data_IF_432398049956
#
_entry.id   IF_432398049956
#
_cell.length_a   1.000
_cell.length_b   1.000
_cell.length_c   1.000
_cell.angle_alpha   90.00
_cell.angle_beta   90.00
_cell.angle_gamma   90.00
#
_symmetry.space_group_name_H-M   'P 1'
#
loop_
_entity.id
_entity.type
_entity.pdbx_description
1 polymer ?
#
# COMPACT_ATOMS: atom_id res chain seq x y z
N UNK A 1 7.85 2.55 6.31
CA UNK A 1 7.10 3.39 5.82
C UNK A 1 7.74 5.11 5.72
N UNK A 2 6.88 5.76 5.05
CA UNK A 2 7.28 7.59 4.31
C UNK A 2 5.65 8.17 4.50
N UNK A 3 5.39 9.38 4.87
CA UNK A 3 4.56 10.49 4.73
C UNK A 3 4.76 11.33 3.98
N UNK A 4 3.56 11.66 3.57
CA UNK A 4 3.83 13.39 2.60
C UNK A 4 4.83 14.20 2.96
N UNK A 5 4.57 14.51 4.31
CA UNK A 5 5.55 15.59 5.06
C UNK A 5 7.44 14.83 5.33
N UNK A 6 7.50 14.00 4.47
CA UNK A 6 8.46 13.49 4.35
C UNK A 6 9.04 12.73 5.47
N UNK A 7 7.80 13.03 6.44
CA UNK A 7 8.73 12.08 8.17
C UNK A 7 8.48 10.47 7.88
N UNK A 8 9.49 9.99 8.19
CA UNK A 8 9.98 8.26 8.14
C UNK A 8 8.86 7.41 9.61
N UNK A 9 9.01 6.63 8.88
CA UNK A 9 8.08 5.23 10.07
C UNK A 9 8.85 4.23 10.27
N UNK A 10 9.73 4.05 11.39
CA UNK A 10 10.43 2.99 11.34
C UNK A 10 10.45 2.23 12.85
N UNK A 11 10.84 0.53 12.82
CA UNK A 11 10.41 -0.45 14.42
C UNK A 11 12.44 -0.26 14.30
N UNK A 12 11.66 -0.60 15.93
CA UNK A 12 12.84 -1.50 16.35
C UNK A 12 12.55 -2.15 17.71
N UNK A 13 13.83 -2.93 18.40
CA UNK A 13 13.75 -3.63 19.75
C UNK A 13 14.54 -2.91 20.71
N UNK A 14 14.04 -2.71 22.12
CA UNK A 14 14.63 -2.79 22.78
C UNK A 14 14.26 -3.49 24.11
N UNK A 15 14.99 -3.62 25.10
CA UNK A 15 15.07 -4.52 25.89
C UNK A 15 15.55 -3.56 27.26
N UNK A 16 14.31 -3.82 28.20
CA UNK A 16 14.28 -2.76 29.42
C UNK A 16 15.26 -3.72 30.62
N UNK A 17 15.33 -3.13 31.71
CA UNK A 17 16.12 -3.71 32.48
C UNK A 17 15.74 -5.00 33.46
N UNK A 18 14.79 -5.46 32.80
CA UNK A 18 14.67 -7.10 33.57
C UNK A 18 14.93 -7.94 31.87
N UNK A 19 15.27 -7.80 30.87
CA UNK A 19 15.39 -8.16 29.69
C UNK A 19 14.46 -9.15 29.27
N UNK A 20 13.11 -8.22 29.22
CA UNK A 20 11.86 -8.14 28.58
C UNK A 20 12.43 -7.42 27.00
N UNK A 21 12.22 -7.85 25.71
CA UNK A 21 12.32 -7.38 24.66
C UNK A 21 11.24 -6.89 24.21
N UNK A 22 10.75 -5.72 23.66
CA UNK A 22 9.74 -5.18 22.94
C UNK A 22 9.61 -4.39 21.95
N UNK A 23 9.06 -4.43 20.95
CA UNK A 23 9.22 -3.13 19.67
C UNK A 23 8.33 -2.14 19.59
N UNK A 24 8.93 -1.17 19.12
CA UNK A 24 8.39 0.23 19.25
C UNK A 24 8.37 0.70 17.52
N UNK A 25 6.99 1.09 17.20
CA UNK A 25 6.82 2.54 16.23
C UNK A 25 7.26 3.59 16.49
N UNK A 26 8.09 4.41 15.62
CA UNK A 26 8.03 5.88 15.84
C UNK A 26 8.27 6.43 14.43
N UNK A 27 7.74 7.74 14.79
CA UNK A 27 8.00 8.67 13.62
C UNK A 27 9.02 9.36 14.03
N UNK A 28 9.87 9.72 12.79
CA UNK A 28 11.28 10.24 12.51
C UNK A 28 10.82 11.46 11.88
N UNK A 29 10.79 13.22 12.19
CA UNK A 29 10.64 13.79 11.18
C UNK A 29 12.56 14.70 11.54
N UNK A 30 12.82 14.33 10.11
CA UNK A 30 14.02 14.61 9.63
C UNK A 30 14.87 16.32 9.64
N UNK A 31 13.47 16.83 9.35
CA UNK A 31 14.25 18.33 8.90
C UNK A 31 13.86 18.78 10.47
N UNK A 32 13.10 18.71 11.64
CA UNK A 32 12.96 19.10 13.00
C UNK A 32 14.19 18.16 13.84
N UNK A 33 14.38 16.84 13.03
CA UNK A 33 15.23 16.04 13.91
C UNK A 33 14.86 15.39 15.32
N UNK A 34 13.40 15.06 15.36
CA UNK A 34 12.58 14.78 16.35
C UNK A 34 12.27 13.02 16.03
N UNK A 35 12.16 12.26 17.19
CA UNK A 35 11.66 10.92 17.47
C UNK A 35 10.58 11.10 18.11
N UNK A 36 9.49 10.93 18.01
CA UNK A 36 8.34 10.66 18.42
C UNK A 36 7.91 8.87 18.62
N UNK A 37 8.06 8.52 19.89
CA UNK A 37 7.36 7.19 20.28
C UNK A 37 5.97 7.23 19.98
N UNK A 38 5.54 6.49 18.77
CA UNK A 38 4.01 6.35 18.76
C UNK A 38 2.72 4.74 18.75
N UNK A 39 3.67 3.81 18.87
CA UNK A 39 2.91 2.90 19.29
C UNK A 39 3.92 1.85 20.19
N UNK A 40 3.69 1.09 20.79
CA UNK A 40 4.62 0.04 21.59
C UNK A 40 3.83 -1.14 21.97
N UNK A 41 4.84 -2.31 21.81
CA UNK A 41 4.55 -3.91 21.57
C UNK A 41 4.90 -4.25 22.76
N UNK A 42 4.16 -5.55 23.27
CA UNK A 42 4.89 -6.26 24.06
C UNK A 42 6.01 -7.43 23.95
N UNK A 43 5.64 -7.16 23.15
CA UNK A 43 6.89 -8.42 22.47
C UNK A 43 7.14 -8.42 21.29
N UNK A 44 8.74 -8.64 20.42
CA UNK A 44 9.15 -8.42 19.56
C UNK A 44 8.29 -8.59 18.40
N UNK A 45 8.43 -7.58 17.31
CA UNK A 45 7.53 -8.22 16.59
C UNK A 45 8.24 -7.41 14.84
N UNK A 46 7.97 -8.44 13.97
CA UNK A 46 8.85 -7.92 12.88
C UNK A 46 7.68 -6.60 11.74
N UNK A 47 7.38 -5.92 11.92
CA UNK A 47 6.89 -4.73 11.25
C UNK A 47 7.00 -4.14 10.05
N UNK A 48 7.51 -5.15 8.71
CA UNK A 48 7.93 -4.78 7.95
C UNK A 48 7.30 -3.26 7.01
N UNK A 49 5.98 -3.12 6.91
CA UNK A 49 5.52 -1.85 6.67
C UNK A 49 4.32 -0.92 8.01
N UNK A 50 4.32 0.14 7.67
CA UNK A 50 3.55 0.96 8.63
C UNK A 50 3.06 2.33 8.14
N UNK A 51 1.91 2.91 8.15
CA UNK A 51 1.69 4.79 8.03
C UNK A 51 0.87 5.21 8.97
N UNK A 52 0.85 6.23 8.83
CA UNK A 52 -0.39 6.95 9.99
C UNK A 52 -1.12 7.93 9.32
N UNK A 53 -2.14 8.26 9.77
CA UNK A 53 -3.35 9.32 8.98
C UNK A 53 -2.65 10.39 9.52
N UNK A 54 -3.36 11.57 8.54
CA UNK A 54 -3.36 13.06 8.70
C UNK A 54 -2.88 13.16 10.28
N UNK A 55 -3.85 13.00 11.00
CA UNK A 55 -3.99 13.44 12.49
C UNK A 55 -3.19 12.65 13.50
N UNK A 56 -2.65 11.86 12.82
CA UNK A 56 -1.57 10.62 13.67
C UNK A 56 -2.91 9.89 14.90
N UNK A 57 -3.69 9.48 14.65
CA UNK A 57 -4.62 9.08 15.53
C UNK A 57 -4.61 7.47 15.54
N UNK A 58 -4.40 7.09 14.45
CA UNK A 58 -4.76 5.89 13.40
C UNK A 58 -3.46 5.24 12.93
N UNK A 59 -2.60 4.79 13.07
CA UNK A 59 -1.53 3.10 13.23
C UNK A 59 -2.23 2.68 11.63
N UNK A 60 -1.82 2.43 10.90
CA UNK A 60 -1.56 1.16 9.97
C UNK A 60 -0.31 0.25 10.08
N UNK A 61 -0.57 -1.07 9.91
CA UNK A 61 0.97 -2.04 10.40
C UNK A 61 0.96 -3.17 9.99
N UNK A 62 1.63 -3.66 9.15
CA UNK A 62 1.85 -5.00 8.47
C UNK A 62 2.82 -5.65 9.67
N UNK A 63 2.03 -7.12 10.04
CA UNK A 63 3.17 -8.26 10.52
C UNK A 63 3.64 -9.31 9.48
N UNK A 64 5.11 -9.30 9.11
CA UNK A 64 5.30 -10.35 8.69
C UNK A 64 6.16 -11.55 9.59
N UNK A 65 5.32 -12.31 9.18
CA UNK A 65 5.34 -13.96 10.13
C UNK A 65 6.02 -15.17 9.58
N UNK A 66 6.53 -16.34 9.78
CA UNK A 66 6.36 -17.14 9.51
C UNK A 66 5.55 -17.87 10.00
N UNK A 67 4.31 -18.69 9.73
CA UNK A 67 3.34 -19.52 9.58
C UNK A 67 3.96 -21.43 10.15
N UNK A 68 3.22 -22.23 10.41
CA UNK A 68 3.30 -23.46 10.93
C UNK A 68 4.42 -24.05 9.80
N UNK A 69 4.66 -23.43 8.36
CA UNK A 69 4.87 -24.04 7.01
C UNK A 69 6.28 -23.80 6.83
N UNK A 70 6.58 -22.85 8.02
CA UNK A 70 7.81 -22.31 7.57
C UNK A 70 7.53 -21.04 6.46
N UNK A 71 6.77 -20.56 5.95
CA UNK A 71 6.31 -19.67 4.84
C UNK A 71 6.00 -18.58 5.45
N UNK A 72 6.49 -17.13 4.65
CA UNK A 72 6.25 -15.91 5.34
C UNK A 72 4.44 -15.49 5.06
N UNK A 73 4.08 -14.89 5.64
CA UNK A 73 2.86 -14.15 5.88
C UNK A 73 3.08 -13.36 6.31
N UNK A 74 1.92 -11.73 5.84
CA UNK A 74 1.71 -10.56 5.68
C UNK A 74 0.40 -10.36 6.33
N UNK A 75 0.27 -10.05 7.32
CA UNK A 75 -1.02 -9.37 7.85
C UNK A 75 -1.05 -7.98 8.48
N UNK A 76 -2.21 -7.09 7.49
CA UNK A 76 -2.37 -5.73 8.55
C UNK A 76 -2.98 -5.72 9.18
N UNK A 77 -2.85 -4.51 10.18
CA UNK A 77 -3.74 -4.80 11.49
C UNK A 77 -4.17 -2.99 11.74
N UNK A 78 -4.74 -2.13 12.05
CA UNK A 78 -5.24 -1.09 12.90
C UNK A 78 -4.61 -1.17 14.17
N UNK A 79 -4.21 0.20 14.21
CA UNK A 79 -4.30 0.81 15.89
C UNK A 79 -4.48 1.80 16.08
N UNK A 80 -5.66 2.14 16.86
CA UNK A 80 -5.68 3.52 17.31
C UNK A 80 -5.20 3.92 18.66
N UNK A 81 -4.59 4.78 18.76
CA UNK A 81 -3.55 5.88 19.23
C UNK A 81 -3.82 6.43 20.51
N UNK A 82 -4.68 6.64 20.64
CA UNK A 82 -5.36 7.34 22.15
C UNK A 82 -5.67 6.66 22.69
N UNK A 83 -6.19 5.28 22.89
CA UNK A 83 -6.18 4.12 23.43
C UNK A 83 -5.59 2.46 23.44
N UNK A 84 -4.75 2.61 22.38
CA UNK A 84 -4.22 1.30 21.97
C UNK A 84 -5.06 0.34 21.81
N UNK A 85 -6.30 0.36 21.12
CA UNK A 85 -7.31 -0.94 20.90
C UNK A 85 -6.70 -1.35 18.92
N UNK A 86 -6.65 -2.44 18.84
CA UNK A 86 -6.32 -2.61 17.91
C UNK A 86 -7.13 -3.60 17.10
N UNK A 87 -7.48 -3.44 15.61
CA UNK A 87 -7.98 -3.94 14.95
C UNK A 87 -7.18 -4.90 13.93
N UNK A 88 -7.43 -6.59 13.80
CA UNK A 88 -7.18 -6.89 12.70
C UNK A 88 -7.78 -6.66 11.38
N UNK A 89 -7.17 -6.70 10.44
CA UNK A 89 -8.33 -6.61 9.23
C UNK A 89 -8.69 -8.02 8.40
N UNK A 90 -8.46 -9.11 9.16
CA UNK A 90 -8.38 -10.78 8.80
C UNK A 90 -7.99 -10.97 7.16
N UNK A 91 -7.00 -10.80 7.45
CA UNK A 91 -5.87 -10.71 5.77
C UNK A 91 -4.75 -11.70 6.34
N UNK A 92 -5.05 -12.38 5.43
CA UNK A 92 -3.21 -13.25 5.72
C UNK A 92 -2.93 -13.86 3.97
N UNK A 93 -1.83 -13.21 3.89
CA UNK A 93 -1.43 -13.50 2.35
C UNK A 93 -0.20 -13.92 2.44
N UNK A 94 0.38 -14.75 1.88
CA UNK A 94 1.85 -15.83 1.23
C UNK A 94 2.61 -13.99 0.13
N UNK A 95 1.35 -12.84 -0.04
CA UNK A 95 2.30 -11.92 -0.64
C UNK A 95 1.88 -10.59 -0.03
N UNK A 96 3.64 -9.59 -0.22
CA UNK A 96 3.87 -8.83 0.42
C UNK A 96 2.49 -7.51 0.40
N UNK A 97 2.02 -7.20 1.13
CA UNK A 97 0.72 -6.35 1.56
C UNK A 97 1.48 -5.11 2.01
N UNK A 98 1.26 -4.19 1.37
CA UNK A 98 1.48 -2.61 1.12
C UNK A 98 0.38 -1.25 1.69
N UNK A 99 0.33 -0.71 3.17
CA UNK A 99 -0.40 0.23 3.97
C UNK A 99 0.24 1.78 3.45
N UNK A 100 -0.98 2.36 3.13
CA UNK A 100 -0.87 3.89 2.71
C UNK A 100 -2.04 4.58 3.11
N UNK A 101 -1.65 5.51 4.13
CA UNK A 101 -3.56 6.41 4.41
C UNK A 101 -3.31 7.73 3.11
N UNK A 102 -4.61 7.92 2.50
CA UNK A 102 -4.82 9.23 1.85
C UNK A 102 -4.75 10.52 3.25
N UNK A 103 -3.94 11.74 2.29
CA UNK A 103 -4.32 12.72 3.71
C UNK A 103 -5.41 13.24 2.80
N UNK A 104 -5.70 14.21 3.76
CA UNK A 104 -6.81 15.13 3.67
C UNK A 104 -6.49 16.35 4.55
N UNK A 105 -6.71 17.19 3.49
CA UNK A 105 -6.20 18.40 3.75
C UNK A 105 -7.30 19.41 4.44
N UNK A 106 -8.16 18.99 4.87
CA UNK A 106 -9.10 19.66 5.47
C UNK A 106 -9.55 19.77 6.88
N UNK A 107 -9.72 20.99 7.05
CA UNK A 107 -9.66 21.41 8.23
C UNK A 107 -10.86 20.99 9.50
N UNK A 108 -10.58 20.88 10.98
CA UNK A 108 -10.84 20.23 11.80
C UNK A 108 -12.25 20.50 12.21
N UNK A 109 -13.70 20.76 11.61
CA UNK A 109 -14.63 21.34 11.20
C UNK A 109 -15.72 20.50 11.18
N UNK A 110 -14.99 18.93 10.46
CA UNK A 110 -16.61 18.48 9.26
C UNK A 110 -16.25 17.07 10.32
N UNK A 111 -17.48 17.43 10.90
CA UNK A 111 -17.91 16.13 12.00
C UNK A 111 -18.46 14.64 11.97
N UNK A 112 -18.19 14.43 9.91
CA UNK A 112 -18.29 13.85 9.75
C UNK A 112 -16.64 13.31 8.94
N UNK A 113 -15.67 13.10 9.49
CA UNK A 113 -14.74 12.76 9.03
C UNK A 113 -14.24 11.19 8.98
N UNK A 114 -13.98 11.09 7.47
CA UNK A 114 -13.89 9.51 7.02
C UNK A 114 -11.70 9.40 6.54
N UNK A 115 -11.42 8.59 7.66
CA UNK A 115 -10.21 8.55 6.89
C UNK A 115 -9.99 7.18 6.18
N UNK A 116 -9.02 7.43 4.85
CA UNK A 116 -9.38 6.88 4.02
C UNK A 116 -7.71 5.75 3.82
N UNK A 117 -7.77 4.61 4.10
CA UNK A 117 -6.45 3.51 3.40
C UNK A 117 -6.32 2.89 2.25
N UNK A 118 -5.36 3.18 1.99
CA UNK A 118 -5.31 2.16 0.48
C UNK A 118 -4.18 0.93 1.42
N UNK A 119 -5.14 -0.45 0.95
CA UNK A 119 -4.38 -1.49 1.23
C UNK A 119 -3.98 -2.50 0.03
N UNK A 120 -2.56 -2.55 -0.68
CA UNK A 120 -2.16 -3.24 -2.16
C UNK A 120 -1.90 -4.65 -1.48
N UNK A 121 -2.30 -5.35 -1.92
CA UNK A 121 -2.06 -6.74 -1.86
C UNK A 121 -1.34 -7.55 -3.33
N UNK A 122 0.21 -7.80 -3.45
CA UNK A 122 0.76 -7.94 -4.39
C UNK A 122 0.23 -9.08 -5.57
N UNK A 123 0.07 -8.82 -6.66
CA UNK A 123 -1.00 -9.89 -7.78
C UNK A 123 -2.02 -10.45 -7.21
N UNK A 124 -2.66 -9.37 -6.23
CA UNK A 124 -4.24 -10.02 -5.72
C UNK A 124 -4.73 -8.60 -5.84
N UNK A 125 -4.75 -7.33 -5.59
CA UNK A 125 -5.66 -6.59 -5.56
C UNK A 125 -5.47 -4.98 -4.53
N UNK A 126 -5.98 -4.28 -4.73
CA UNK A 126 -5.82 -2.55 -4.06
C UNK A 126 -7.16 -2.42 -3.30
N UNK A 127 -7.11 -2.61 -2.29
CA UNK A 127 -8.68 -1.99 -1.48
C UNK A 127 -8.02 -0.38 -1.22
N UNK A 128 -9.56 0.01 -0.76
CA UNK A 128 -9.50 1.15 -0.30
C UNK A 128 -10.67 1.15 0.63
N UNK A 129 -9.82 1.19 2.33
CA UNK A 129 -10.75 1.39 3.15
C UNK A 129 -11.36 2.92 3.87
N UNK A 130 -12.39 3.02 3.71
CA UNK A 130 -12.67 4.30 5.04
C UNK A 130 -13.02 3.75 6.44
N UNK A 131 -12.52 4.69 6.86
CA UNK A 131 -12.50 4.07 8.27
C UNK A 131 -12.99 5.38 9.38
N UNK A 132 -14.59 5.29 9.56
CA UNK A 132 -14.92 6.39 10.26
C UNK A 132 -14.37 6.63 11.70
N UNK A 133 -14.44 7.90 12.42
CA UNK A 133 -14.25 7.96 13.61
C UNK A 133 -15.25 8.04 14.44
N UNK A 134 -15.86 6.37 14.58
CA UNK A 134 -16.67 5.64 15.51
C UNK A 134 -16.13 5.49 16.94
N UNK A 135 -16.51 5.23 18.00
CA UNK A 135 -16.05 4.34 19.14
C UNK A 135 -16.29 3.15 18.61
N UNK A 136 -16.79 2.22 17.87
CA UNK A 136 -16.60 1.28 17.98
C UNK A 136 -15.55 0.94 16.53
N UNK A 137 -14.27 0.50 16.64
CA UNK A 137 -13.01 0.39 16.16
C UNK A 137 -12.95 -1.18 15.80
N UNK A 138 -13.91 -1.89 14.85
CA UNK A 138 -13.82 -2.97 13.95
C UNK A 138 -14.12 -3.14 12.73
N UNK A 139 -13.60 -3.85 12.42
CA UNK A 139 -13.68 -3.97 11.21
C UNK A 139 -14.90 -4.27 9.91
N UNK A 140 -15.96 -4.56 11.06
CA UNK A 140 -17.04 -4.60 10.48
C UNK A 140 -18.09 -2.77 10.23
N UNK A 141 -17.10 -2.01 11.06
CA UNK A 141 -17.43 -0.96 10.76
C UNK A 141 -16.95 0.14 10.02
N UNK A 142 -16.12 -0.35 9.10
CA UNK A 142 -15.28 0.02 7.79
C UNK A 142 -15.88 -0.37 6.63
N UNK A 143 -15.86 0.88 6.11
CA UNK A 143 -16.52 0.23 4.46
C UNK A 143 -15.19 -0.21 3.37
N UNK A 144 -14.91 -0.90 2.44
CA UNK A 144 -14.07 -1.33 1.89
C UNK A 144 -14.72 -1.38 0.62
N UNK A 145 -13.86 -0.81 -0.34
CA UNK A 145 -14.07 -1.09 -1.88
C UNK A 145 -12.91 -1.59 -2.52
N UNK A 146 -12.86 -2.41 -3.70
CA UNK A 146 -11.80 -2.68 -4.46
C UNK A 146 -11.49 -1.85 -6.09
N UNK A 147 -10.52 -0.95 -5.87
CA UNK A 147 -10.33 0.10 -6.61
C UNK A 147 -9.44 -0.90 -7.62
N UNK A 148 -8.80 -1.69 -7.56
CA UNK A 148 -7.76 -2.25 -8.81
C UNK A 148 -8.09 -3.78 -8.23
N UNK A 149 -7.99 -4.78 -9.19
CA UNK A 149 -8.17 -6.00 -9.28
C UNK A 149 -7.61 -7.17 -9.14
N UNK A 150 -6.27 -6.22 -10.16
CA UNK A 150 -5.02 -7.45 -9.85
C UNK A 150 -4.03 -6.57 -10.68
N UNK A 151 -3.20 -6.23 -10.01
CA UNK A 151 -1.92 -5.82 -10.01
C UNK A 151 -0.47 -6.94 -10.26
N UNK A 152 0.46 -5.99 -11.08
CA UNK A 152 1.99 -7.11 -10.46
C UNK A 152 3.12 -6.09 -10.19
N UNK A 153 2.81 -4.78 -10.79
CA UNK A 153 3.53 -3.41 -9.87
C UNK A 153 3.08 -2.49 -9.10
N UNK A 154 3.28 -1.78 -8.11
CA UNK A 154 2.24 -0.91 -7.70
C UNK A 154 3.46 0.40 -7.03
N UNK A 155 3.50 1.47 -7.22
CA UNK A 155 4.46 3.12 -6.00
C UNK A 155 2.80 3.83 -5.96
N UNK A 156 3.44 4.29 -4.79
CA UNK A 156 2.38 5.57 -4.38
C UNK A 156 3.74 6.32 -4.19
N UNK A 157 2.99 7.40 -4.58
CA UNK A 157 3.52 8.63 -4.42
C UNK A 157 2.76 9.56 -3.38
N UNK A 158 3.33 9.89 -2.33
CA UNK A 158 2.87 10.87 -1.81
C UNK A 158 2.66 12.10 -1.60
N UNK A 159 3.19 12.76 -2.72
CA UNK A 159 3.66 14.35 -2.59
C UNK A 159 2.18 14.47 -3.43
N UNK A 160 1.90 13.92 -4.51
CA UNK A 160 0.99 14.15 -5.57
C UNK A 160 0.07 13.57 -5.15
N UNK A 161 -0.41 12.56 -4.01
CA UNK A 161 -1.37 11.44 -3.71
C UNK A 161 -1.99 10.59 -4.92
N UNK A 162 -0.53 9.95 -5.48
CA UNK A 162 -1.02 9.04 -6.90
C UNK A 162 -0.52 7.96 -6.56
N UNK A 163 -1.12 7.07 -6.86
CA UNK A 163 -0.83 5.80 -7.01
C UNK A 163 -0.39 5.34 -8.68
N UNK A 164 0.49 4.92 -8.74
CA UNK A 164 1.18 4.36 -10.28
C UNK A 164 0.93 3.07 -9.80
N UNK A 165 0.80 2.07 -10.86
CA UNK A 165 0.46 0.49 -11.46
C UNK A 165 0.32 0.12 -12.25
N UNK A 166 0.42 -1.22 -12.43
CA UNK A 166 1.07 -2.16 -13.82
C UNK A 166 -0.09 -3.19 -13.56
N UNK A 167 -1.02 -3.36 -14.73
CA UNK A 167 -2.17 -4.39 -14.85
C UNK A 167 -2.04 -5.24 -16.15
N UNK A 168 -2.62 -5.84 -16.45
CA UNK A 168 -3.17 -6.25 -17.96
C UNK A 168 -4.15 -6.44 -18.51
N UNK A 169 -4.31 -5.26 -19.45
CA UNK A 169 -5.36 -5.95 -20.46
C UNK A 169 -5.98 -6.19 -21.66
N UNK A 170 -6.64 -6.89 -21.65
CA UNK A 170 -7.24 -7.54 -22.76
C UNK A 170 -7.59 -6.59 -24.12
N UNK A 171 -6.91 -6.76 -25.31
CA UNK A 171 -6.77 -5.50 -26.63
C UNK A 171 -8.49 -5.06 -26.53
N UNK A 172 -8.93 -4.32 -27.15
CA UNK A 172 -10.02 -3.92 -27.53
C UNK A 172 -10.32 -4.57 -28.81
N UNK A 173 -11.44 -5.53 -29.02
CA UNK A 173 -11.86 -6.39 -30.21
C UNK A 173 -12.26 -5.20 -30.40
N UNK A 174 -11.80 -4.99 -32.12
CA UNK A 174 -11.90 -4.22 -33.41
C UNK A 174 -13.14 -4.97 -33.88
N UNK A 175 -14.08 -4.17 -34.33
CA UNK A 175 -15.18 -4.79 -35.61
C UNK A 175 -14.93 -5.47 -36.77
N UNK A 176 -13.33 -4.93 -36.69
CA UNK A 176 -13.11 -5.64 -38.07
C UNK A 176 -11.86 -6.78 -37.97
N UNK A 177 -11.83 -7.02 -36.75
CA UNK A 177 -10.80 -8.57 -36.32
C UNK A 177 -11.69 -9.49 -36.52
N UNK A 178 -13.18 -9.75 -36.85
CA UNK A 178 -13.80 -11.13 -36.81
C UNK A 178 -13.49 -12.51 -37.52
N UNK A 179 -12.13 -12.02 -38.50
CA UNK A 179 -11.90 -13.23 -39.61
C UNK A 179 -11.00 -14.25 -39.36
N UNK A 180 -9.68 -13.71 -38.14
CA UNK A 180 -8.37 -14.29 -37.46
C UNK A 180 -8.54 -15.18 -35.88
N UNK A 181 -9.89 -15.47 -35.42
CA UNK A 181 -10.00 -15.68 -34.18
C UNK A 181 -9.79 -17.36 -33.87
N UNK A 182 -9.43 -18.18 -34.48
CA UNK A 182 -8.84 -19.66 -34.34
C UNK A 182 -7.26 -19.84 -33.60
N UNK A 183 -6.44 -18.73 -33.47
CA UNK A 183 -5.16 -19.38 -32.80
C UNK A 183 -4.35 -18.24 -31.57
N UNK A 184 -4.99 -17.47 -31.51
CA UNK A 184 -3.97 -16.85 -30.93
C UNK A 184 -4.75 -16.17 -29.44
N UNK A 185 -4.31 -17.42 -28.19
CA UNK A 185 -4.66 -17.00 -27.03
C UNK A 185 -4.16 -16.05 -27.02
N UNK A 186 -5.80 -15.13 -25.79
CA UNK A 186 -5.75 -14.14 -25.37
C UNK A 186 -4.95 -13.46 -25.29
N UNK A 187 -4.23 -12.66 -26.08
CA UNK A 187 -2.52 -11.55 -25.99
C UNK A 187 -3.14 -10.74 -24.72
N UNK A 188 -2.74 -10.62 -23.41
CA UNK A 188 -3.17 -9.69 -22.41
C UNK A 188 -2.09 -8.72 -22.97
N UNK A 189 -1.90 -7.19 -22.54
CA UNK A 189 -0.88 -6.39 -22.41
C UNK A 189 -0.69 -6.03 -21.21
N UNK A 190 0.41 -5.11 -20.83
CA UNK A 190 0.70 -4.51 -19.24
C UNK A 190 0.12 -3.36 -19.47
N UNK A 191 -0.48 -3.14 -19.01
CA UNK A 191 -0.47 -1.14 -18.97
C UNK A 191 -0.32 -0.60 -17.40
N UNK A 192 0.63 0.79 -18.01
CA UNK A 192 0.63 1.48 -16.49
C UNK A 192 -0.23 2.77 -16.25
N UNK A 193 -1.04 2.51 -15.43
CA UNK A 193 -2.30 3.34 -14.52
C UNK A 193 -1.38 4.14 -13.57
N UNK A 194 -2.04 5.13 -13.48
CA UNK A 194 -1.86 6.73 -12.44
C UNK A 194 -3.74 6.71 -12.16
N UNK A 195 -3.54 6.46 -10.56
CA UNK A 195 -4.68 6.95 -10.07
C UNK A 195 -4.46 7.99 -9.25
N UNK A 196 -4.64 9.12 -9.03
CA UNK A 196 -5.15 10.47 -8.87
C UNK A 196 -6.03 10.44 -7.33
N UNK A 197 -5.32 10.45 -6.26
CA UNK A 197 -6.64 10.58 -5.37
C UNK A 197 -7.15 11.78 -5.00
N UNK A 198 -8.07 12.57 -4.51
CA UNK A 198 -8.81 13.61 -3.88
C UNK A 198 -9.06 13.70 -2.94
N UNK A 199 -9.36 14.81 -1.62
CA UNK A 199 -10.40 14.89 -1.11
C UNK A 199 -11.62 14.69 -1.29
N UNK A 200 -12.49 15.69 -2.04
CA UNK A 200 -14.21 15.33 -2.32
C UNK A 200 -14.58 15.16 -3.70
N UNK A 201 -13.90 14.44 -3.71
CA UNK A 201 -14.09 14.00 -5.35
C UNK A 201 -13.35 12.15 -5.33
N UNK A 202 -14.01 11.20 -6.14
CA UNK A 202 -13.31 9.87 -6.41
C UNK A 202 -11.92 9.95 -7.33
N UNK A 203 -11.21 9.11 -7.16
CA UNK A 203 -10.17 9.11 -7.79
C UNK A 203 -10.39 9.68 -9.51
N UNK A 204 -9.46 9.83 -9.50
CA UNK A 204 -9.86 10.14 -11.05
C UNK A 204 -8.16 9.28 -12.06
N UNK A 205 -8.42 8.72 -13.40
CA UNK A 205 -7.41 8.29 -13.68
C UNK A 205 -6.44 9.32 -14.88
N UNK A 206 -5.22 9.43 -14.19
CA UNK A 206 -4.24 10.99 -14.69
C UNK A 206 -3.18 10.17 -15.69
N UNK A 207 -3.27 9.01 -15.60
CA UNK A 207 -2.66 7.98 -16.54
C UNK A 207 -2.51 6.54 -17.37
N UNK A 208 -2.63 6.36 -18.39
CA UNK A 208 -3.10 5.31 -18.91
C UNK A 208 -2.23 4.42 -20.06
N UNK A 209 -0.83 4.57 -19.94
CA UNK A 209 -0.40 3.87 -21.02
C UNK A 209 0.21 2.21 -21.47
N UNK A 210 0.42 1.96 -22.32
CA UNK A 210 0.44 0.80 -22.45
C UNK A 210 2.41 0.26 -22.29
N UNK A 211 2.56 -0.58 -22.00
CA UNK A 211 4.17 -0.96 -21.73
C UNK A 211 4.33 -1.99 -22.72
N UNK A 212 5.64 -2.21 -23.82
CA UNK A 212 6.39 -2.63 -24.17
C UNK A 212 7.29 -3.57 -23.04
N UNK A 213 6.88 -4.16 -22.48
CA UNK A 213 7.92 -5.22 -21.14
C UNK A 213 7.47 -6.67 -22.44
N UNK A 214 8.53 -7.07 -23.18
CA UNK A 214 8.38 -8.44 -23.74
C UNK A 214 8.34 -9.55 -22.88
N UNK A 215 8.70 -9.68 -21.58
CA UNK A 215 9.03 -11.02 -20.54
C UNK A 215 8.13 -10.80 -19.24
N UNK A 216 7.10 -9.68 -19.84
CA UNK A 216 5.81 -10.18 -18.46
C UNK A 216 4.74 -10.64 -18.89
N UNK A 217 4.64 -12.12 -17.82
CA UNK A 217 3.76 -12.97 -17.91
C UNK A 217 2.28 -12.36 -17.41
N UNK A 218 1.21 -12.63 -18.15
CA UNK A 218 0.01 -12.04 -17.07
C UNK A 218 -0.33 -13.24 -15.92
N UNK A 219 0.21 -14.26 -16.01
CA UNK A 219 0.19 -15.31 -15.15
C UNK A 219 0.42 -15.21 -13.69
N UNK A 220 0.57 -14.66 -12.84
CA UNK A 220 0.79 -14.54 -11.10
C UNK A 220 2.29 -15.65 -11.33
N UNK A 221 3.38 -15.20 -10.89
CA UNK A 221 4.77 -16.38 -10.80
C UNK A 221 4.73 -16.85 -9.40
N UNK A 222 4.64 -18.24 -9.48
CA UNK A 222 4.85 -18.68 -8.39
C UNK A 222 6.56 -18.69 -7.24
N UNK A 223 7.38 -17.66 -8.10
CA UNK A 223 8.62 -17.81 -7.65
C UNK A 223 8.77 -16.22 -7.10
N UNK A 224 8.17 -15.13 -6.82
CA UNK A 224 8.49 -13.89 -6.20
C UNK A 224 8.28 -13.96 -4.65
N UNK A 225 8.92 -15.18 -4.10
CA UNK A 225 8.28 -15.67 -3.02
C UNK A 225 9.27 -14.72 -1.18
N UNK A 226 10.41 -13.96 -2.52
CA UNK A 226 11.11 -13.24 -1.36
C UNK A 226 10.76 -11.89 -1.70
N UNK A 227 10.21 -11.04 -0.67
CA UNK A 227 9.84 -9.69 -0.82
C UNK A 227 11.26 -9.20 0.53
N UNK A 228 11.58 -8.30 -0.43
CA UNK A 228 12.90 -6.96 0.09
C UNK A 228 11.95 -6.31 1.07
N UNK A 229 12.40 -5.72 2.33
CA UNK A 229 11.58 -5.18 3.01
C UNK A 229 12.15 -3.21 2.92
N UNK A 230 12.05 -2.79 1.43
CA UNK A 230 12.38 -1.79 0.92
C UNK A 230 11.65 -0.85 1.76
N UNK A 231 12.27 0.19 2.56
CA UNK A 231 11.53 1.41 2.78
C UNK A 231 10.81 2.54 1.98
N UNK A 232 11.95 2.83 0.86
CA UNK A 232 12.18 3.58 0.32
C UNK A 232 12.51 3.72 -1.55
N UNK A 233 11.73 3.43 -2.42
CA UNK A 233 10.01 4.47 -3.18
C UNK A 233 9.11 3.83 -2.22
N UNK A 234 7.85 4.31 -2.01
CA UNK A 234 6.72 3.33 -1.50
C UNK A 234 6.42 2.52 -2.77
N UNK A 235 6.69 1.23 -2.59
CA UNK A 235 6.33 -0.01 -3.74
C UNK A 235 6.36 -1.20 -3.51
N UNK A 236 5.35 -1.86 -3.93
CA UNK A 236 4.85 -2.88 -4.13
C UNK A 236 5.69 -3.53 -5.66
N UNK A 237 6.77 -4.34 -4.73
CA UNK A 237 8.15 -4.64 -5.88
C UNK A 237 7.15 -6.38 -6.67
N UNK A 238 8.02 -6.39 -8.25
CA UNK A 238 7.61 -7.83 -9.04
C UNK A 238 9.25 -7.73 -9.00
N UNK A 239 9.80 -9.06 -8.71
CA UNK A 239 11.14 -9.69 -8.97
C UNK A 239 11.69 -9.62 -10.20
N UNK A 240 10.61 -9.29 -11.35
CA UNK A 240 11.30 -9.30 -12.98
C UNK A 240 10.82 -7.97 -13.54
N UNK A 241 10.65 -6.91 -12.50
CA UNK A 241 10.73 -5.52 -13.41
C UNK A 241 11.37 -5.05 -12.04
N UNK A 242 12.68 -3.91 -12.55
CA UNK A 242 12.77 -2.75 -11.78
C UNK A 242 12.30 -1.62 -12.48
N UNK A 243 11.53 -1.17 -11.94
CA UNK A 243 10.74 0.11 -12.49
C UNK A 243 10.49 0.85 -11.41
N UNK A 244 10.51 2.17 -11.54
CA UNK A 244 10.68 3.79 -11.11
C UNK A 244 9.66 4.22 -11.18
N UNK A 245 8.75 5.05 -11.20
CA UNK A 245 8.14 5.87 -11.27
C UNK A 245 8.33 7.38 -10.45
N UNK A 246 8.90 8.19 -11.34
CA UNK A 246 9.93 9.52 -11.24
C UNK A 246 8.78 10.74 -11.12
N UNK A 247 7.91 11.67 -10.46
CA UNK A 247 6.94 12.89 -10.32
C UNK A 247 7.60 13.74 -9.74
N UNK A 248 7.75 15.44 -10.90
CA UNK A 248 8.48 16.42 -10.36
C UNK A 248 6.98 17.35 -9.94
N UNK A 249 7.30 18.71 -9.35
CA UNK A 249 6.14 19.49 -9.11
C UNK A 249 4.88 20.33 -10.27
N UNK A 250 6.10 20.73 -11.32
CA UNK A 250 5.91 20.65 -12.76
C UNK A 250 4.92 19.96 -13.84
N UNK A 251 4.69 18.38 -12.99
CA UNK A 251 3.92 17.29 -13.93
C UNK A 251 4.20 16.47 -14.75
N UNK A 252 5.96 16.43 -14.72
CA UNK A 252 7.00 15.68 -15.62
C UNK A 252 6.72 14.27 -14.73
N UNK A 253 6.38 13.23 -15.36
CA UNK A 253 6.50 12.02 -15.45
C UNK A 253 7.41 11.14 -15.94
N UNK A 254 8.25 10.20 -15.22
CA UNK A 254 9.80 9.90 -15.67
C UNK A 254 9.08 8.13 -15.59
N UNK A 255 9.44 7.25 -15.87
CA UNK A 255 9.42 5.64 -16.23
C UNK A 255 11.08 5.77 -16.07
N UNK A 256 11.40 5.12 -15.11
CA UNK A 256 12.64 3.95 -15.65
C UNK A 256 12.94 2.68 -15.48
#
# INVERSE_FOLDING_TARGET
>A
GQEEDGSLLFTWVQENSAGIFKSWIGLYNYPKNTLHRIFAFNKPLNVVQASVNANRTILAYVLKQKNDRDVFTYRPFLARLEDNSVCDLNIERSKQIMLQFLLSKHSVLTENHTERLLLLIHEECILQYQIRKTNDFTLESFVVESIVRIFIWAQWDAKHQTLYYIHFRKPAKSILDVEDAESNGTKMYPMLSGLQFHDDLPHESVLNIPLNLPHLSPVPSPSCGVYEDDTVPLRVHNCSLDLIVLTNSEGAVCIC
#
